data_IF_694135639260
#
_entry.id   IF_694135639260
#
_cell.length_a   1.000
_cell.length_b   1.000
_cell.length_c   1.000
_cell.angle_alpha   90.00
_cell.angle_beta   90.00
_cell.angle_gamma   90.00
#
_symmetry.space_group_name_H-M   'P 1'
#
loop_
_entity.id
_entity.type
_entity.pdbx_description
1 polymer ?
#
# COMPACT_ATOMS: atom_id res chain seq x y z
N UNK A 1 10.05 -7.72 -1.90
CA UNK A 1 8.54 -6.35 -1.62
C UNK A 1 8.08 -7.61 -1.91
N UNK A 2 7.74 -8.39 -2.81
CA UNK A 2 6.51 -9.01 -3.23
C UNK A 2 6.34 -10.16 -3.01
N UNK A 3 6.87 -10.65 -2.03
CA UNK A 3 6.50 -11.57 -1.02
C UNK A 3 5.64 -11.03 0.53
N UNK A 4 5.72 -9.76 0.84
CA UNK A 4 5.36 -8.88 1.61
C UNK A 4 4.05 -8.69 0.84
N UNK A 5 3.52 -8.55 -0.23
CA UNK A 5 2.25 -7.64 -1.03
C UNK A 5 2.01 -9.40 -1.26
N UNK A 6 2.40 -10.26 -1.56
CA UNK A 6 1.72 -11.68 -1.49
C UNK A 6 1.22 -12.32 -0.96
N UNK A 7 1.35 -12.39 0.31
CA UNK A 7 1.53 -12.87 1.91
C UNK A 7 0.39 -11.60 2.66
N UNK A 8 0.45 -10.01 2.24
CA UNK A 8 0.26 -9.13 3.48
C UNK A 8 1.01 -9.58 4.56
N UNK A 9 2.00 -9.76 4.97
CA UNK A 9 2.34 -10.05 6.34
C UNK A 9 3.89 -9.82 6.39
N UNK A 10 4.82 -9.30 7.01
CA UNK A 10 6.52 -9.15 7.36
C UNK A 10 7.01 -10.89 6.92
N UNK A 11 7.89 -10.67 6.18
CA UNK A 11 8.87 -11.72 5.65
C UNK A 11 10.03 -11.82 5.86
N UNK A 12 10.66 -12.40 6.83
CA UNK A 12 11.91 -13.16 6.64
C UNK A 12 12.29 -14.17 5.57
N UNK A 13 13.18 -13.90 4.91
CA UNK A 13 14.17 -14.80 3.21
C UNK A 13 14.80 -15.09 3.94
N UNK A 14 15.18 -16.28 4.29
CA UNK A 14 16.61 -17.01 5.47
C UNK A 14 17.50 -18.25 4.07
N UNK A 15 18.33 -18.27 4.38
CA UNK A 15 19.30 -19.56 4.12
C UNK A 15 20.07 -19.91 4.67
N UNK A 16 20.63 -20.87 5.29
CA UNK A 16 21.40 -21.56 5.67
C UNK A 16 22.94 -21.09 5.60
N UNK A 17 23.57 -20.31 6.46
CA UNK A 17 24.68 -20.21 6.35
C UNK A 17 25.95 -20.64 7.88
N UNK A 18 27.11 -19.48 7.69
CA UNK A 18 27.84 -19.44 9.09
C UNK A 18 27.63 -17.85 9.22
N UNK A 19 28.18 -17.72 10.50
CA UNK A 19 28.57 -16.78 11.20
C UNK A 19 28.85 -16.56 12.53
N UNK A 20 30.08 -16.23 12.80
CA UNK A 20 31.07 -16.30 13.32
C UNK A 20 31.40 -17.63 14.19
N UNK A 21 31.55 -18.54 13.20
CA UNK A 21 31.87 -19.56 12.81
C UNK A 21 31.00 -21.03 13.50
N UNK A 22 29.60 -20.39 13.40
CA UNK A 22 28.32 -21.17 13.63
C UNK A 22 27.16 -21.80 12.43
N UNK A 23 26.86 -22.61 12.67
CA UNK A 23 25.79 -22.67 11.63
C UNK A 23 25.01 -21.81 11.89
N UNK A 24 23.81 -20.99 11.11
CA UNK A 24 22.30 -20.14 11.11
C UNK A 24 21.80 -19.97 9.83
N UNK A 25 20.76 -19.76 10.09
CA UNK A 25 20.01 -19.48 9.15
C UNK A 25 20.43 -17.75 8.64
N UNK A 26 20.75 -16.69 7.73
CA UNK A 26 21.02 -15.97 7.48
C UNK A 26 20.35 -15.53 6.19
N UNK A 27 20.02 -14.15 5.84
CA UNK A 27 19.05 -13.16 4.96
C UNK A 27 18.54 -12.19 5.34
N UNK A 28 17.28 -12.07 4.91
CA UNK A 28 16.47 -10.11 5.00
C UNK A 28 15.84 -10.43 4.97
N UNK A 29 14.53 -9.56 6.13
CA UNK A 29 13.33 -8.99 6.68
C UNK A 29 13.37 -7.91 5.97
N UNK A 30 11.93 -8.04 5.46
CA UNK A 30 11.04 -6.72 5.09
C UNK A 30 9.47 -6.94 5.59
N UNK A 31 9.39 -5.57 6.20
CA UNK A 31 8.06 -5.18 6.84
C UNK A 31 7.22 -5.05 5.79
N UNK A 32 5.48 -4.51 5.52
CA UNK A 32 4.64 -3.77 5.08
C UNK A 32 4.39 -2.31 6.01
N UNK A 33 3.74 -1.60 5.60
CA UNK A 33 3.07 -0.96 6.70
C UNK A 33 2.05 -1.47 7.48
N UNK A 34 2.12 -1.88 8.72
CA UNK A 34 1.72 -2.45 9.18
C UNK A 34 1.19 -2.18 10.67
N UNK A 35 -0.38 -1.16 11.21
CA UNK A 35 -0.09 -0.21 12.46
C UNK A 35 0.45 -1.24 12.82
N UNK A 36 -0.06 -2.54 13.28
CA UNK A 36 0.18 -3.07 15.01
C UNK A 36 2.10 -3.75 15.07
N UNK A 37 2.09 -3.17 13.54
CA UNK A 37 3.86 -3.97 13.31
C UNK A 37 5.02 -2.72 13.01
N UNK A 38 4.96 -1.55 13.38
CA UNK A 38 6.05 -0.25 12.50
C UNK A 38 7.17 -0.90 12.53
N UNK A 39 7.53 -1.47 13.03
CA UNK A 39 9.38 -1.90 13.31
C UNK A 39 9.26 -3.33 13.39
N UNK A 40 9.58 -4.10 12.15
CA UNK A 40 10.06 -5.35 11.83
C UNK A 40 11.28 -5.77 13.05
N UNK A 41 12.04 -5.38 12.66
CA UNK A 41 13.40 -4.97 13.44
C UNK A 41 13.42 -5.19 14.60
N UNK A 42 12.52 -3.75 15.40
CA UNK A 42 12.30 -3.95 17.28
C UNK A 42 11.96 -5.43 17.64
N UNK A 43 11.08 -5.37 16.83
CA UNK A 43 10.09 -6.94 17.19
C UNK A 43 11.15 -8.04 17.40
N UNK A 44 12.50 -8.38 15.98
CA UNK A 44 13.22 -9.28 16.17
C UNK A 44 13.86 -9.18 17.49
N UNK A 45 14.46 -7.60 17.70
CA UNK A 45 15.61 -7.68 18.87
C UNK A 45 14.14 -7.49 20.62
N UNK A 46 13.28 -7.32 20.22
CA UNK A 46 12.42 -7.52 21.15
C UNK A 46 12.46 -9.31 22.13
N UNK A 47 11.89 -10.28 21.02
CA UNK A 47 11.96 -11.65 20.99
C UNK A 47 13.16 -12.12 21.62
N UNK A 48 14.66 -11.62 21.91
CA UNK A 48 15.99 -11.80 22.10
C UNK A 48 16.31 -13.33 21.53
N UNK A 49 15.58 -13.60 20.32
CA UNK A 49 15.93 -15.00 19.61
C UNK A 49 16.92 -15.06 18.52
N UNK A 50 17.33 -13.68 17.78
CA UNK A 50 17.98 -13.31 16.99
C UNK A 50 19.34 -13.42 17.00
N UNK A 51 20.48 -13.98 16.72
CA UNK A 51 22.34 -13.83 16.80
C UNK A 51 22.19 -12.42 16.12
N UNK A 52 21.98 -12.15 15.41
CA UNK A 52 22.07 -10.77 14.82
C UNK A 52 20.66 -10.15 13.88
N UNK A 53 20.37 -8.76 14.23
CA UNK A 53 19.40 -7.70 13.27
C UNK A 53 19.82 -6.46 13.41
N UNK A 54 19.88 -6.13 11.93
CA UNK A 54 21.06 -4.39 11.61
C UNK A 54 20.05 -4.22 10.55
N UNK A 55 20.34 -3.03 10.53
CA UNK A 55 19.26 -2.19 8.69
C UNK A 55 18.16 -1.19 9.25
N UNK A 56 17.10 -0.76 8.70
CA UNK A 56 15.66 -0.09 8.74
C UNK A 56 15.02 -0.55 9.39
N UNK A 57 14.18 0.17 9.80
CA UNK A 57 13.07 -0.48 10.49
C UNK A 57 12.37 -1.96 10.18
N UNK A 58 11.83 -1.63 8.42
CA UNK A 58 11.28 -2.00 7.15
C UNK A 58 12.30 -2.91 6.39
N UNK A 59 13.21 -3.15 6.33
CA UNK A 59 14.24 -3.74 4.97
C UNK A 59 15.95 -3.80 6.59
N UNK A 60 16.24 -5.09 6.99
CA UNK A 60 17.12 -5.44 7.35
C UNK A 60 17.98 -6.54 7.64
N UNK A 61 19.19 -6.91 7.57
CA UNK A 61 19.56 -8.12 7.77
C UNK A 61 19.29 -9.08 9.14
N UNK A 62 19.24 -10.26 8.63
CA UNK A 62 18.91 -11.51 9.96
C UNK A 62 20.02 -12.28 10.20
N UNK A 63 20.26 -12.78 11.14
CA UNK A 63 20.88 -13.97 11.68
C UNK A 63 20.10 -14.84 12.83
N UNK A 64 19.52 -16.03 12.60
CA UNK A 64 19.10 -17.05 13.46
C UNK A 64 19.56 -18.30 13.60
N UNK A 65 19.80 -19.00 14.96
CA UNK A 65 20.66 -19.70 15.17
C UNK A 65 19.34 -21.10 14.86
N UNK A 66 19.51 -22.20 14.33
CA UNK A 66 18.39 -23.21 13.80
C UNK A 66 17.57 -23.62 14.94
N UNK A 67 17.80 -23.88 16.22
CA UNK A 67 16.97 -23.93 17.10
C UNK A 67 15.95 -22.88 17.61
N UNK A 68 16.77 -21.73 17.43
CA UNK A 68 15.63 -20.60 17.62
C UNK A 68 14.37 -20.06 16.74
N UNK A 69 14.84 -21.18 15.52
CA UNK A 69 13.81 -20.57 14.48
C UNK A 69 12.05 -21.04 14.59
N UNK A 70 11.92 -21.93 15.29
CA UNK A 70 10.85 -22.29 16.22
C UNK A 70 10.24 -21.88 17.17
N UNK A 71 10.92 -21.33 17.98
CA UNK A 71 10.61 -20.25 19.35
C UNK A 71 10.42 -18.72 18.69
N UNK A 72 10.74 -18.54 17.95
CA UNK A 72 10.11 -17.15 17.09
C UNK A 72 9.02 -16.86 16.31
N UNK A 73 8.84 -18.35 15.87
CA UNK A 73 7.74 -18.37 15.35
C UNK A 73 6.45 -18.31 16.34
N UNK A 74 7.03 -19.42 17.22
CA UNK A 74 5.93 -19.30 18.83
C UNK A 74 5.66 -18.09 19.63
N UNK A 75 6.85 -17.32 19.14
CA UNK A 75 6.84 -15.91 20.17
C UNK A 75 6.01 -14.54 19.25
N UNK A 76 6.21 -14.99 17.71
CA UNK A 76 5.27 -14.09 16.83
C UNK A 76 3.99 -14.85 17.27
N UNK A 77 3.54 -15.67 17.05
CA UNK A 77 2.33 -16.34 17.05
C UNK A 77 1.34 -15.96 18.05
N UNK A 78 1.99 -15.56 19.79
CA UNK A 78 1.40 -15.60 21.15
C UNK A 78 1.38 -13.55 21.37
N UNK A 79 2.29 -12.94 20.26
CA UNK A 79 2.58 -11.38 20.37
C UNK A 79 1.59 -10.64 19.90
N UNK A 80 1.71 -11.48 18.41
CA UNK A 80 1.12 -10.68 16.91
C UNK A 80 -0.35 -11.20 16.96
N UNK A 81 -0.97 -10.14 17.20
CA UNK A 81 -2.64 -10.73 16.68
C UNK A 81 -2.86 -10.56 15.32
N UNK A 82 -3.45 -11.63 14.62
CA UNK A 82 -2.84 -11.58 13.14
C UNK A 82 -4.19 -10.50 12.19
N UNK A 83 -4.97 -9.99 12.97
CA UNK A 83 -5.80 -9.01 12.66
C UNK A 83 -5.15 -8.03 11.65
N UNK A 84 -3.57 -7.55 12.65
CA UNK A 84 -2.96 -6.15 12.69
C UNK A 84 -2.85 -6.10 11.11
N UNK A 85 -2.76 -7.73 10.08
CA UNK A 85 -2.53 -7.98 9.19
C UNK A 85 -3.23 -7.47 7.74
N UNK A 86 -5.29 -7.87 8.56
CA UNK A 86 -5.75 -7.92 7.47
C UNK A 86 -5.86 -6.80 7.29
N UNK A 87 -5.90 -5.35 8.64
CA UNK A 87 -6.83 -4.30 8.66
C UNK A 87 -5.53 -3.26 7.79
N UNK A 88 -5.62 -2.36 6.52
CA UNK A 88 -5.15 -1.70 6.12
C UNK A 88 -5.20 -0.41 6.84
N UNK A 89 -4.15 0.25 7.67
CA UNK A 89 -4.89 1.52 8.07
C UNK A 89 -3.59 2.36 7.39
N UNK A 90 -3.80 3.24 7.00
CA UNK A 90 -3.30 4.30 6.25
C UNK A 90 -3.35 5.79 6.91
N UNK A 91 -2.41 6.21 7.15
CA UNK A 91 -2.04 7.83 7.84
C UNK A 91 -2.29 8.74 6.62
N UNK A 92 -2.70 9.56 6.63
CA UNK A 92 -3.26 10.62 5.40
C UNK A 92 -2.63 12.02 5.50
N UNK A 93 -2.43 12.74 5.10
CA UNK A 93 -2.20 14.14 5.82
C UNK A 93 -3.32 15.16 5.09
N UNK A 94 -3.75 14.57 4.27
CA UNK A 94 -5.13 15.25 3.47
C UNK A 94 -6.03 14.08 2.74
N UNK A 95 -7.44 14.97 3.52
CA UNK A 95 -8.66 13.94 2.58
C UNK A 95 -9.41 14.47 1.96
N UNK A 96 -9.40 14.61 0.82
CA UNK A 96 -10.78 15.04 0.06
C UNK A 96 -11.68 14.22 -0.16
N UNK A 97 -12.71 14.71 0.26
CA UNK A 97 -14.49 13.88 0.61
C UNK A 97 -15.02 13.94 -0.77
N UNK A 98 -15.62 13.30 -1.14
CA UNK A 98 -17.29 13.24 -1.80
C UNK A 98 -18.04 14.54 -2.07
N UNK A 99 -17.37 15.29 -3.32
CA UNK A 99 -17.76 16.41 -3.48
C UNK A 99 -17.16 17.70 -3.69
N UNK A 100 -15.92 17.35 -2.58
CA UNK A 100 -14.98 18.46 -2.74
C UNK A 100 -13.89 18.64 -4.22
N UNK A 101 -13.84 19.43 -4.75
CA UNK A 101 -13.18 20.19 -5.58
C UNK A 101 -11.68 20.21 -5.59
N UNK A 102 -10.40 19.81 -6.18
CA UNK A 102 -9.47 18.70 -5.88
C UNK A 102 -8.52 20.05 -6.05
N UNK A 103 -7.83 20.42 -4.78
CA UNK A 103 -6.94 21.52 -4.70
C UNK A 103 -5.53 21.10 -5.68
N UNK A 104 -5.68 21.28 -6.82
CA UNK A 104 -4.70 21.25 -8.44
C UNK A 104 -3.29 21.55 -8.10
N UNK A 105 -3.24 22.72 -7.62
CA UNK A 105 -2.19 23.72 -7.61
C UNK A 105 -1.23 23.43 -5.98
N UNK A 106 -2.32 22.63 -5.02
CA UNK A 106 -1.48 21.94 -3.72
C UNK A 106 -0.92 20.94 -4.24
N UNK A 107 -1.94 19.96 -5.24
CA UNK A 107 -1.17 18.89 -5.90
C UNK A 107 -0.37 18.63 -6.28
N UNK A 108 -0.71 19.87 -7.41
CA UNK A 108 1.56 19.96 -8.21
C UNK A 108 2.09 20.48 -7.46
N UNK A 109 2.20 21.39 -6.26
CA UNK A 109 3.34 21.65 -5.63
C UNK A 109 4.12 20.64 -5.13
N UNK A 110 2.64 19.81 -4.37
CA UNK A 110 3.99 18.50 -3.76
C UNK A 110 4.79 17.54 -4.94
N UNK A 111 4.06 17.42 -5.92
CA UNK A 111 4.11 16.53 -6.96
C UNK A 111 5.86 17.00 -7.53
N UNK A 112 5.82 18.77 -7.61
CA UNK A 112 6.82 19.42 -8.20
C UNK A 112 8.19 18.77 -6.78
N UNK A 113 7.35 18.73 -5.47
CA UNK A 113 8.82 18.65 -4.56
C UNK A 113 9.13 17.26 -4.58
N UNK A 114 8.99 16.17 -5.84
CA UNK A 114 9.35 14.89 -5.91
C UNK A 114 10.50 14.76 -5.03
N UNK A 115 11.63 15.34 -5.61
CA UNK A 115 13.19 15.09 -5.53
C UNK A 115 13.77 15.16 -3.35
N UNK A 116 12.72 15.78 -3.23
CA UNK A 116 13.00 16.00 -1.50
C UNK A 116 12.33 15.20 -0.35
N UNK A 117 11.60 14.14 -1.29
CA UNK A 117 10.73 13.22 -0.51
C UNK A 117 12.06 12.11 -0.33
N UNK A 118 11.97 11.72 0.93
CA UNK A 118 12.68 9.78 1.41
C UNK A 118 12.95 9.63 2.62
N UNK A 119 14.17 9.80 2.80
CA UNK A 119 14.35 8.87 4.02
C UNK A 119 14.40 10.12 5.34
N UNK A 120 13.59 10.10 6.20
CA UNK A 120 13.34 11.28 6.87
C UNK A 120 12.12 12.14 6.74
N UNK A 121 11.80 12.39 5.54
CA UNK A 121 11.13 12.79 4.68
C UNK A 121 9.68 12.22 4.15
N UNK A 122 9.08 11.72 4.58
CA UNK A 122 8.26 10.83 3.43
C UNK A 122 7.57 11.77 2.23
N UNK A 123 7.42 11.50 1.72
CA UNK A 123 6.33 11.83 0.67
C UNK A 123 4.93 11.94 1.55
N UNK A 124 3.91 13.23 1.17
CA UNK A 124 2.59 13.31 1.66
C UNK A 124 1.96 12.03 1.04
N UNK A 125 1.10 11.67 1.43
CA UNK A 125 0.02 10.39 1.21
C UNK A 125 -1.51 11.36 1.66
N UNK A 126 -1.93 11.04 0.50
CA UNK A 126 -3.30 12.25 0.18
C UNK A 126 -4.23 10.65 0.20
N UNK A 127 -5.85 10.61 0.97
CA UNK A 127 -6.84 9.60 0.55
C UNK A 127 -7.87 11.05 -0.44
N UNK A 128 -8.79 10.09 -1.00
CA UNK A 128 -9.70 10.71 -2.06
C UNK A 128 -11.23 10.15 -2.10
N UNK A 129 -11.96 10.49 -2.07
CA UNK A 129 -13.15 10.22 -1.57
C UNK A 129 -14.36 10.78 -3.16
N UNK A 130 -14.74 9.78 -3.70
CA UNK A 130 -15.38 10.24 -5.03
C UNK A 130 -16.41 9.55 -5.42
N UNK A 131 -17.41 9.96 -6.68
CA UNK A 131 -18.10 9.14 -7.36
C UNK A 131 -17.78 8.45 -8.31
N UNK A 132 -17.61 7.63 -9.43
CA UNK A 132 -16.94 7.45 -10.60
C UNK A 132 -18.30 6.78 -11.30
N UNK A 133 -17.93 7.16 -12.58
CA UNK A 133 -18.70 6.35 -14.08
C UNK A 133 -17.77 5.62 -14.82
N UNK A 134 -18.01 4.78 -15.29
CA UNK A 134 -17.22 3.93 -16.15
C UNK A 134 -16.80 4.29 -17.35
N UNK A 135 -16.68 5.79 -18.06
CA UNK A 135 -16.30 6.20 -19.22
C UNK A 135 -14.95 6.94 -18.11
N UNK A 136 -14.83 7.37 -17.15
CA UNK A 136 -13.52 8.16 -16.20
C UNK A 136 -12.40 6.64 -16.35
N UNK A 137 -13.08 5.22 -16.24
CA UNK A 137 -11.84 4.37 -16.29
C UNK A 137 -11.19 4.28 -17.57
N UNK A 138 -9.66 4.33 -17.86
CA UNK A 138 -9.33 3.79 -18.79
C UNK A 138 -8.14 2.75 -18.65
N UNK A 139 -8.05 1.26 -19.30
CA UNK A 139 -7.36 0.29 -18.68
C UNK A 139 -5.92 0.78 -19.93
N UNK A 140 -4.70 0.50 -19.56
CA UNK A 140 -3.62 0.98 -19.92
C UNK A 140 -2.59 -0.91 -19.94
N UNK A 141 -1.89 -0.61 -20.26
CA UNK A 141 -0.55 -1.44 -20.47
C UNK A 141 -1.54 -2.73 -21.75
N UNK A 142 -0.21 -3.20 -22.36
CA UNK A 142 -0.06 -4.59 -23.28
C UNK A 142 -1.55 -5.15 -23.04
N UNK A 143 -1.77 -5.73 -21.59
CA UNK A 143 -2.49 -6.85 -21.39
C UNK A 143 -4.00 -6.29 -20.40
N UNK A 144 -3.40 -4.70 -20.07
CA UNK A 144 -4.95 -4.12 -19.48
C UNK A 144 -4.91 -4.46 -18.12
N UNK A 145 -3.95 -4.51 -17.20
CA UNK A 145 -3.50 -4.98 -16.34
C UNK A 145 -2.97 -3.39 -15.69
N UNK A 146 -3.48 -2.05 -15.93
CA UNK A 146 -3.42 -0.99 -15.48
C UNK A 146 -4.18 -0.40 -15.79
N UNK A 147 -4.53 0.72 -14.57
CA UNK A 147 -5.57 1.28 -14.46
C UNK A 147 -4.99 3.17 -14.58
N UNK A 148 -6.10 3.88 -15.41
CA UNK A 148 -6.49 5.70 -15.29
C UNK A 148 -7.62 5.54 -15.10
N UNK A 149 -8.06 6.28 -13.77
CA UNK A 149 -9.06 7.00 -13.65
C UNK A 149 -9.02 8.67 -13.67
N UNK A 150 -9.62 9.06 -14.45
CA UNK A 150 -10.21 10.17 -14.57
C UNK A 150 -11.53 11.27 -14.07
N UNK A 151 -10.65 12.00 -12.51
CA UNK A 151 -11.36 12.83 -11.69
C UNK A 151 -11.09 13.89 -11.70
N UNK A 152 -12.02 14.96 -12.11
CA UNK A 152 -11.94 16.49 -11.90
C UNK A 152 -10.71 17.17 -12.24
N UNK A 153 -10.03 16.43 -13.96
CA UNK A 153 -8.56 16.72 -14.47
C UNK A 153 -7.44 16.21 -13.90
N UNK A 154 -7.33 15.23 -12.42
CA UNK A 154 -6.55 14.79 -12.18
C UNK A 154 -6.55 13.07 -12.50
N UNK A 155 -5.52 12.31 -12.90
CA UNK A 155 -5.21 11.23 -13.42
C UNK A 155 -4.93 10.56 -12.28
N UNK A 156 -5.60 9.42 -11.56
CA UNK A 156 -5.61 8.41 -10.88
C UNK A 156 -4.86 7.28 -11.18
N UNK A 157 -3.42 6.76 -10.97
CA UNK A 157 -2.97 5.83 -11.76
C UNK A 157 -2.62 4.58 -10.79
N UNK A 158 -2.77 3.35 -11.07
CA UNK A 158 -2.48 2.12 -10.83
C UNK A 158 -1.58 1.28 -11.75
N UNK A 159 -0.48 0.53 -11.30
CA UNK A 159 0.11 -0.40 -12.52
C UNK A 159 -0.12 -1.41 -12.14
N UNK A 160 -0.32 -2.72 -13.39
CA UNK A 160 0.06 -3.91 -12.70
C UNK A 160 -0.78 -4.53 -11.54
N UNK A 161 -2.25 -4.23 -11.63
CA UNK A 161 -3.01 -4.56 -10.88
C UNK A 161 -4.42 -5.55 -11.79
N UNK A 162 -4.08 -6.53 -11.74
CA UNK A 162 -5.59 -6.96 -12.85
C UNK A 162 -6.44 -7.14 -11.98
N UNK A 163 -6.29 -7.19 -10.61
CA UNK A 163 -7.51 -7.43 -10.04
C UNK A 163 -8.48 -6.22 -9.70
N UNK A 164 -8.25 -4.98 -9.79
CA UNK A 164 -8.39 -3.59 -9.59
C UNK A 164 -9.25 -3.37 -10.75
N UNK A 165 -7.99 -3.99 -11.90
CA UNK A 165 -8.66 -3.40 -13.25
C UNK A 165 -9.98 -4.54 -13.81
N UNK A 166 -10.22 -5.81 -13.34
CA UNK A 166 -10.91 -6.27 -13.32
C UNK A 166 -12.27 -5.89 -12.41
N UNK A 167 -12.00 -5.57 -11.28
CA UNK A 167 -13.44 -4.98 -10.49
C UNK A 167 -13.92 -3.57 -11.01
N UNK A 168 -13.12 -3.09 -11.94
CA UNK A 168 -13.52 -1.36 -12.51
C UNK A 168 -13.90 -2.06 -13.73
N UNK A 169 -13.99 -3.19 -14.59
CA UNK A 169 -14.19 -3.25 -15.85
C UNK A 169 -15.80 -3.59 -15.33
N UNK A 170 -16.07 -4.85 -14.94
CA UNK A 170 -17.57 -5.05 -13.87
C UNK A 170 -18.14 -4.08 -13.13
N UNK A 171 -17.89 -2.92 -13.29
CA UNK A 171 -18.67 -2.01 -12.46
C UNK A 171 -19.08 -0.41 -13.19
N UNK A 172 -20.02 -0.32 -13.54
CA UNK A 172 -20.83 0.62 -14.43
C UNK A 172 -20.59 1.79 -13.53
N UNK A 173 -20.88 2.52 -12.69
CA UNK A 173 -20.90 3.40 -11.66
C UNK A 173 -20.35 3.19 -10.34
N UNK A 174 -19.92 3.48 -9.60
CA UNK A 174 -19.76 3.12 -7.75
C UNK A 174 -18.97 4.45 -7.11
N UNK A 175 -18.35 4.06 -5.86
CA UNK A 175 -18.02 4.98 -4.89
C UNK A 175 -16.69 4.31 -5.10
N UNK A 176 -15.67 5.25 -4.56
CA UNK A 176 -13.66 5.07 -4.68
C UNK A 176 -13.43 5.61 -3.67
N UNK A 177 -12.62 4.84 -2.68
CA UNK A 177 -11.70 5.67 -1.72
C UNK A 177 -10.17 5.47 -2.53
N UNK A 178 -9.70 6.10 -2.49
CA UNK A 178 -8.08 6.13 -3.02
C UNK A 178 -7.13 6.31 -1.99
N UNK A 179 -6.31 5.86 -1.50
CA UNK A 179 -4.33 6.28 -0.84
C UNK A 179 -3.90 6.67 -1.90
N UNK A 180 -3.42 7.73 -2.13
CA UNK A 180 -2.13 7.91 -3.10
C UNK A 180 -0.97 8.90 -3.07
N UNK A 181 -0.14 9.06 -3.60
CA UNK A 181 0.61 10.51 -3.47
C UNK A 181 0.65 11.16 -5.17
N UNK A 182 0.54 12.48 -4.57
CA UNK A 182 1.27 12.83 -6.19
C UNK A 182 2.64 13.34 -6.75
N UNK A 183 2.49 12.96 -7.81
CA UNK A 183 3.13 12.81 -8.95
C UNK A 183 3.44 13.47 -10.03
N UNK A 184 4.41 13.65 -11.14
CA UNK A 184 4.24 14.38 -12.15
C UNK A 184 4.50 13.40 -12.80
N UNK A 185 3.27 13.91 -14.63
CA UNK A 185 3.68 12.84 -15.17
C UNK A 185 4.20 13.82 -16.54
N UNK A 186 5.64 13.54 -16.88
CA UNK A 186 5.66 14.22 -18.54
C UNK A 186 5.53 13.79 -19.69
N UNK A 187 5.02 14.00 -20.67
CA UNK A 187 4.78 13.43 -21.53
C UNK A 187 5.01 14.61 -23.08
N UNK A 188 5.35 14.32 -24.26
CA UNK A 188 6.39 15.53 -24.75
C UNK A 188 5.92 17.20 -24.71
N UNK A 189 6.85 17.23 -23.53
CA UNK A 189 7.15 18.23 -22.69
C UNK A 189 6.09 19.22 -22.05
N UNK A 190 5.28 18.20 -21.60
CA UNK A 190 3.84 18.87 -21.23
C UNK A 190 3.79 17.94 -19.83
N UNK A 191 3.82 19.13 -18.53
CA UNK A 191 3.73 18.24 -17.17
C UNK A 191 2.09 18.55 -16.62
N UNK A 192 1.53 16.97 -16.31
CA UNK A 192 0.32 16.85 -15.88
C UNK A 192 0.35 15.82 -14.50
N UNK A 193 -0.91 17.06 -13.32
CA UNK A 193 -0.78 16.27 -12.29
C UNK A 193 -1.38 14.35 -12.47
N UNK A 194 -0.60 13.77 -11.63
CA UNK A 194 -1.14 12.42 -11.69
C UNK A 194 -1.31 11.44 -10.19
N UNK A 195 -1.66 11.53 -9.80
CA UNK A 195 -2.41 10.36 -8.49
C UNK A 195 -1.81 9.32 -8.57
N UNK A 196 -0.19 9.04 -7.52
CA UNK A 196 0.00 7.67 -7.87
C UNK A 196 -1.22 6.57 -6.73
N UNK A 197 -1.66 5.61 -7.36
CA UNK A 197 -2.51 5.05 -6.68
C UNK A 197 -1.59 3.95 -5.85
N UNK A 198 -1.82 4.19 -4.12
CA UNK A 198 -0.91 3.07 -3.22
C UNK A 198 -2.05 1.72 -2.88
N UNK A 199 -3.46 1.83 -2.65
CA UNK A 199 -4.30 1.41 -2.22
C UNK A 199 -5.37 1.98 -2.69
N UNK A 200 -6.25 0.84 -3.14
CA UNK A 200 -7.83 1.45 -3.84
C UNK A 200 -9.15 0.73 -2.84
N UNK A 201 -9.91 1.02 -2.71
CA UNK A 201 -11.66 0.61 -2.40
C UNK A 201 -12.70 0.82 -3.26
N UNK A 202 -13.31 0.36 -4.31
CA UNK A 202 -14.09 -0.03 -5.04
C UNK A 202 -15.67 -0.24 -4.01
N UNK A 203 -16.29 0.66 -4.26
CA UNK A 203 -18.13 0.00 -4.06
C UNK A 203 -18.81 0.09 -5.13
N UNK A 204 -19.80 -0.90 -5.52
CA UNK A 204 -20.77 -0.84 -6.59
C UNK A 204 -21.76 -0.31 -6.34
N UNK A 205 -22.23 0.77 -6.63
CA UNK A 205 -23.72 1.87 -6.15
C UNK A 205 -25.06 1.22 -6.84
N UNK A 206 -24.59 0.37 -8.55
CA UNK A 206 -25.90 -0.13 -9.09
C UNK A 206 -26.06 -1.33 -8.57
N UNK A 207 -25.78 -2.17 -7.69
CA UNK A 207 -26.16 -3.23 -6.58
C UNK A 207 -27.22 -2.68 -5.56
N UNK A 208 -26.95 -1.49 -5.12
CA UNK A 208 -27.71 -1.29 -3.60
C UNK A 208 -29.62 -1.58 -4.16
N UNK A 209 -30.19 -1.87 -3.58
CA UNK A 209 -31.30 -2.07 -3.61
C UNK A 209 -31.77 -0.84 -3.29
N UNK A 210 -32.89 -0.39 -4.30
CA UNK A 210 -33.84 0.51 -4.18
C UNK A 210 -34.68 0.69 -3.37
N UNK A 211 -34.37 1.43 -2.04
CA UNK A 211 -35.56 1.48 -0.44
C UNK A 211 -36.85 1.74 -1.78
N UNK A 212 -37.26 1.23 -1.78
CA UNK A 212 -38.63 1.52 -1.59
C UNK A 212 -38.67 2.73 -1.32
N UNK A 213 -39.95 3.85 -2.25
CA UNK A 213 -40.65 4.92 -0.92
C UNK A 213 -41.17 5.04 -0.16
N UNK A 214 -42.18 3.53 -0.20
CA UNK A 214 -42.83 2.84 1.08
C UNK A 214 -41.81 3.01 2.60
N UNK A 215 -40.73 3.01 2.17
CA UNK A 215 -39.72 2.84 3.48
C UNK A 215 -39.63 4.28 4.05
N UNK A 216 -39.65 5.36 3.93
CA UNK A 216 -39.98 6.71 3.97
C UNK A 216 -41.18 7.90 4.47
N UNK A 217 -41.90 6.78 4.78
CA UNK A 217 -43.34 7.02 5.55
C UNK A 217 -43.67 6.40 6.95
#
# INVERSE_FOLDING_TARGET
MELVKEFNKPCLVLRETIFEGKKVYGGSGRNGNFYGLPSLLDFLHQSNLVAYAEGHANAHGAFIEPDKVQPLRDFANSVLNPQIFDDKVFEVDYWFHTGEELNKDMLFAFAACGDIWGNGLPRPTFAFDFNFNRTEIQLMGANGDSVKIKHDGVDFVIFKNPEVAKKLQEVSCGHIQIVGAPSLNEWMGRQSIQIMIDDIEIEDITAAPIRSLADLI
#
